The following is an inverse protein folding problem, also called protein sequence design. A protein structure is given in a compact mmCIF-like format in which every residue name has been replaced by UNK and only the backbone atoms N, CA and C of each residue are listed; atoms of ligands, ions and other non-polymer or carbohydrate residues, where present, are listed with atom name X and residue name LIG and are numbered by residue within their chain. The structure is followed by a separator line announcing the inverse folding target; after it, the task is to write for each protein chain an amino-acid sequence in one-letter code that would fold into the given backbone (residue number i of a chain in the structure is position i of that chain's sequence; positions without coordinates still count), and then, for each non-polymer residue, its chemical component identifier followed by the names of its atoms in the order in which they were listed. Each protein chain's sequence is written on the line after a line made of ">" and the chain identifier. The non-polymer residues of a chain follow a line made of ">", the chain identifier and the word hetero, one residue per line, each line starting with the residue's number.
data_IF_559390418303
#
_entry.id   IF_559390418303
#
_cell.length_a   1.000
_cell.length_b   1.000
_cell.length_c   1.000
_cell.angle_alpha   90.00
_cell.angle_beta   90.00
_cell.angle_gamma   90.00
#
_symmetry.space_group_name_H-M   'P 1'
#
loop_
_entity.id
_entity.type
_entity.pdbx_description
1 polymer ?
#
# COMPACT_ATOMS: atom_id res chain seq x y z
N UNK A 1 29.70 -46.82 -45.36
CA UNK A 1 29.65 -48.40 -45.39
C UNK A 1 29.71 -48.95 -47.04
N UNK A 2 30.72 -50.07 -47.23
CA UNK A 2 30.41 -50.31 -48.49
C UNK A 2 29.05 -51.51 -48.66
N UNK A 3 28.85 -51.37 -50.07
CA UNK A 3 27.45 -52.41 -50.12
C UNK A 3 27.80 -53.80 -49.95
N UNK A 4 29.06 -54.16 -50.55
CA UNK A 4 29.66 -55.11 -50.07
C UNK A 4 29.24 -55.77 -48.90
N UNK A 5 29.95 -54.72 -47.52
CA UNK A 5 29.94 -55.24 -46.46
C UNK A 5 28.43 -55.57 -45.89
N UNK A 6 27.51 -54.47 -46.20
CA UNK A 6 25.99 -55.04 -46.13
C UNK A 6 25.96 -55.92 -46.37
N UNK A 7 26.06 -56.42 -47.71
CA UNK A 7 25.56 -58.10 -48.29
C UNK A 7 26.17 -59.44 -47.12
N UNK A 8 27.49 -58.81 -46.50
CA UNK A 8 27.84 -59.68 -45.71
C UNK A 8 27.38 -59.73 -44.34
N UNK A 9 26.77 -59.03 -44.01
CA UNK A 9 26.19 -58.73 -42.68
C UNK A 9 24.94 -59.72 -42.83
N UNK A 10 23.89 -59.19 -43.87
CA UNK A 10 22.26 -59.62 -44.17
C UNK A 10 22.84 -61.03 -44.61
N UNK A 11 23.89 -61.70 -45.28
CA UNK A 11 23.87 -63.28 -45.24
C UNK A 11 24.37 -63.90 -43.81
N UNK A 12 25.23 -63.08 -43.13
CA UNK A 12 25.52 -63.64 -41.69
C UNK A 12 24.16 -64.12 -40.96
N UNK A 13 23.31 -63.29 -41.36
CA UNK A 13 22.22 -62.99 -40.12
C UNK A 13 21.07 -64.29 -40.88
N UNK A 14 21.07 -63.98 -41.74
CA UNK A 14 20.35 -64.94 -42.87
C UNK A 14 20.95 -66.85 -42.36
N UNK A 15 22.04 -66.72 -42.50
CA UNK A 15 22.66 -67.94 -41.77
C UNK A 15 22.38 -68.52 -40.53
N UNK A 16 22.46 -67.30 -39.76
CA UNK A 16 21.93 -68.32 -38.44
C UNK A 16 20.53 -68.08 -38.01
N UNK A 17 19.84 -67.52 -38.91
CA UNK A 17 18.19 -67.30 -38.66
C UNK A 17 17.74 -69.02 -39.15
N UNK A 18 18.43 -69.66 -40.17
CA UNK A 18 18.05 -70.85 -40.90
C UNK A 18 19.06 -72.01 -39.75
N UNK A 19 20.08 -71.67 -39.01
CA UNK A 19 20.56 -72.60 -38.70
C UNK A 19 19.57 -72.90 -37.15
N UNK A 20 19.15 -71.64 -36.75
CA UNK A 20 17.70 -71.91 -35.41
C UNK A 20 16.53 -72.80 -35.90
N UNK A 21 16.30 -72.27 -37.19
CA UNK A 21 14.98 -72.87 -37.28
C UNK A 21 14.98 -74.28 -37.87
N UNK A 22 16.46 -74.88 -38.25
CA UNK A 22 16.44 -75.97 -38.28
C UNK A 22 16.83 -77.03 -37.35
N UNK A 23 17.40 -76.31 -35.76
CA UNK A 23 17.31 -76.74 -34.22
C UNK A 23 16.30 -77.02 -34.24
N UNK A 24 15.43 -76.20 -34.32
CA UNK A 24 13.91 -75.84 -33.42
C UNK A 24 13.38 -77.65 -34.54
N UNK A 25 13.00 -76.98 -35.51
CA UNK A 25 12.49 -78.45 -36.40
C UNK A 25 13.11 -79.84 -36.05
N UNK A 26 14.65 -79.74 -35.62
CA UNK A 26 15.29 -81.12 -34.88
C UNK A 26 14.69 -81.19 -34.13
N UNK A 27 14.35 -80.60 -32.66
CA UNK A 27 14.49 -80.58 -31.25
C UNK A 27 12.74 -81.09 -31.37
N UNK A 28 11.60 -80.52 -32.26
CA UNK A 28 9.91 -80.70 -32.27
C UNK A 28 10.15 -82.26 -32.29
N UNK A 29 10.50 -83.08 -33.60
CA UNK A 29 10.78 -84.46 -33.96
C UNK A 29 10.50 -85.39 -32.93
N UNK A 30 10.99 -85.61 -31.64
CA UNK A 30 11.63 -86.54 -30.97
C UNK A 30 10.95 -86.39 -29.66
N UNK A 31 9.36 -86.50 -29.34
CA UNK A 31 8.70 -87.16 -28.07
C UNK A 31 7.13 -87.55 -28.27
N UNK A 32 6.99 -88.03 -29.24
CA UNK A 32 5.47 -88.89 -29.78
C UNK A 32 5.47 -89.93 -28.66
N UNK A 33 5.64 -89.88 -27.14
CA UNK A 33 4.89 -90.92 -26.28
C UNK A 33 3.92 -90.96 -25.74
N UNK A 34 3.17 -92.02 -26.31
CA UNK A 34 2.10 -93.00 -26.01
C UNK A 34 1.63 -92.09 -24.72
N UNK A 35 0.71 -91.34 -24.01
CA UNK A 35 0.07 -90.96 -23.04
C UNK A 35 -1.10 -92.87 -22.87
N UNK A 36 0.00 -93.07 -21.08
CA UNK A 36 -1.28 -93.68 -20.42
C UNK A 36 -1.70 -93.29 -19.83
N UNK A 37 -3.35 -92.99 -19.63
CA UNK A 37 -3.73 -92.17 -19.00
C UNK A 37 -3.56 -92.12 -17.36
N UNK A 38 -2.66 -93.29 -16.87
CA UNK A 38 -2.55 -93.55 -15.76
C UNK A 38 -1.27 -92.73 -15.05
N UNK A 39 -0.52 -92.10 -16.12
CA UNK A 39 1.06 -91.80 -15.63
C UNK A 39 0.94 -90.06 -15.36
N UNK A 40 -0.35 -89.45 -16.53
CA UNK A 40 -0.80 -87.85 -16.08
C UNK A 40 -1.18 -87.44 -15.03
N UNK A 41 -2.23 -88.73 -14.19
CA UNK A 41 -2.71 -88.45 -13.26
C UNK A 41 -1.92 -88.72 -11.90
N UNK A 42 -0.77 -89.70 -12.01
CA UNK A 42 0.18 -89.98 -11.15
C UNK A 42 1.50 -88.79 -10.99
N UNK A 43 1.18 -88.43 -12.17
CA UNK A 43 2.40 -87.17 -12.25
C UNK A 43 1.61 -85.83 -11.66
N UNK A 44 0.49 -85.30 -12.27
CA UNK A 44 -0.37 -84.01 -11.61
C UNK A 44 -0.23 -84.30 -10.10
N UNK A 45 -0.65 -85.38 -9.72
CA UNK A 45 -1.22 -85.63 -8.14
C UNK A 45 -0.10 -85.48 -7.66
N UNK A 46 1.47 -85.81 -7.53
CA UNK A 46 2.36 -85.68 -7.13
C UNK A 46 3.01 -84.40 -7.49
N UNK A 47 2.56 -83.35 -8.10
CA UNK A 47 2.82 -82.23 -8.61
C UNK A 47 2.15 -80.85 -7.44
N UNK A 48 0.68 -81.48 -7.57
CA UNK A 48 -0.10 -81.18 -6.77
C UNK A 48 0.13 -80.85 -4.78
N UNK A 49 0.57 -82.45 -4.88
CA UNK A 49 1.18 -82.83 -3.46
C UNK A 49 2.37 -82.03 -3.32
N UNK A 50 3.05 -81.84 -4.29
CA UNK A 50 4.74 -80.76 -4.30
C UNK A 50 3.74 -79.18 -4.25
N UNK A 51 2.93 -79.04 -4.89
CA UNK A 51 2.53 -77.70 -4.63
C UNK A 51 1.98 -77.48 -3.12
N UNK A 52 1.07 -78.04 -2.67
CA UNK A 52 0.93 -78.02 -1.50
C UNK A 52 1.71 -78.10 -0.38
N UNK A 53 2.99 -78.64 -0.21
CA UNK A 53 3.56 -78.13 0.92
C UNK A 53 5.15 -77.05 -0.09
N UNK A 54 4.98 -76.69 -0.66
CA UNK A 54 5.64 -75.55 -1.41
C UNK A 54 4.71 -74.20 -0.75
N UNK A 55 3.99 -74.40 -0.52
CA UNK A 55 2.93 -73.58 -0.09
C UNK A 55 1.98 -73.94 1.43
N UNK A 56 3.02 -74.80 1.99
CA UNK A 56 2.72 -74.87 3.50
C UNK A 56 1.85 -73.89 4.58
N UNK A 57 1.37 -73.90 5.12
CA UNK A 57 0.56 -73.17 6.09
C UNK A 57 1.69 -72.12 7.00
N UNK A 58 2.87 -72.74 7.08
CA UNK A 58 3.73 -72.25 7.35
C UNK A 58 4.60 -71.24 6.69
N UNK A 59 4.70 -71.02 5.24
CA UNK A 59 4.93 -70.36 3.92
C UNK A 59 4.06 -69.06 3.88
N UNK A 60 3.02 -69.40 4.09
CA UNK A 60 2.18 -68.54 4.36
C UNK A 60 1.67 -67.59 5.65
N UNK A 61 2.04 -68.30 6.80
CA UNK A 61 2.65 -67.26 7.48
C UNK A 61 3.73 -66.23 7.83
N UNK A 62 4.69 -66.74 7.23
CA UNK A 62 5.78 -66.40 6.93
C UNK A 62 5.36 -65.42 5.75
N UNK A 63 4.81 -65.28 4.66
CA UNK A 63 4.51 -64.58 4.01
C UNK A 63 3.48 -63.18 4.36
N UNK A 64 2.47 -63.71 5.20
CA UNK A 64 1.69 -63.17 6.07
C UNK A 64 2.62 -61.72 7.08
N UNK A 65 3.10 -62.31 7.89
CA UNK A 65 4.27 -62.03 8.69
C UNK A 65 5.12 -60.81 8.10
N UNK A 66 5.70 -61.41 6.90
CA UNK A 66 6.71 -60.45 6.24
C UNK A 66 5.82 -59.08 5.16
N UNK A 67 4.41 -59.60 5.15
CA UNK A 67 3.58 -58.35 4.70
C UNK A 67 3.54 -57.30 5.42
N UNK A 68 3.03 -57.62 6.75
CA UNK A 68 2.43 -57.15 7.98
C UNK A 68 4.08 -56.36 8.50
N UNK A 69 5.01 -56.69 8.55
CA UNK A 69 6.26 -55.94 8.59
C UNK A 69 6.77 -55.06 7.74
N UNK A 70 6.90 -55.50 6.18
CA UNK A 70 6.62 -54.30 5.03
C UNK A 70 5.54 -53.37 5.06
N UNK A 71 4.55 -53.68 5.46
CA UNK A 71 3.21 -52.65 6.07
C UNK A 71 3.16 -51.74 6.86
N UNK A 72 3.92 -52.24 7.80
CA UNK A 72 4.22 -51.13 9.03
C UNK A 72 5.30 -50.48 8.87
N UNK A 73 6.56 -50.79 8.18
CA UNK A 73 7.56 -50.07 7.59
C UNK A 73 6.84 -48.80 6.66
N UNK A 74 6.32 -49.69 5.44
CA UNK A 74 5.78 -48.16 4.69
C UNK A 74 5.01 -47.59 5.57
N UNK A 75 4.15 -47.92 5.89
CA UNK A 75 3.33 -46.92 6.95
C UNK A 75 4.19 -45.81 7.90
N UNK A 76 4.94 -46.24 8.56
CA UNK A 76 6.02 -45.51 9.63
C UNK A 76 7.11 -44.59 8.81
N UNK A 77 7.33 -45.54 7.53
CA UNK A 77 7.91 -44.57 6.93
C UNK A 77 7.68 -42.72 5.88
N UNK A 78 6.30 -43.83 5.44
CA UNK A 78 4.89 -42.86 5.10
C UNK A 78 4.30 -41.68 6.03
N UNK A 79 3.86 -41.74 7.34
CA UNK A 79 4.12 -40.79 8.38
C UNK A 79 5.41 -40.12 8.72
N UNK A 80 6.79 -40.75 8.40
CA UNK A 80 7.47 -39.78 8.96
C UNK A 80 8.12 -38.79 8.06
N UNK A 81 7.57 -39.06 6.49
CA UNK A 81 7.66 -38.07 5.13
C UNK A 81 6.94 -37.18 5.43
N UNK A 82 5.37 -37.52 5.77
CA UNK A 82 4.45 -36.98 5.55
C UNK A 82 4.33 -35.65 6.84
N UNK A 83 5.54 -35.82 8.27
CA UNK A 83 5.52 -34.80 9.16
C UNK A 83 6.53 -34.06 8.69
N UNK A 84 7.62 -34.52 8.41
CA UNK A 84 8.73 -34.15 7.74
C UNK A 84 7.96 -32.87 6.97
N UNK A 85 7.45 -33.43 5.79
CA UNK A 85 7.07 -32.45 4.77
C UNK A 85 5.79 -31.28 5.28
N UNK A 86 5.10 -31.69 6.36
CA UNK A 86 4.14 -30.60 7.09
C UNK A 86 5.02 -29.79 7.87
N UNK A 87 5.89 -29.99 8.33
CA UNK A 87 7.11 -29.21 9.30
C UNK A 87 8.34 -28.41 8.45
N UNK A 88 8.41 -28.82 7.23
CA UNK A 88 8.74 -28.12 6.34
C UNK A 88 8.07 -26.64 5.56
N UNK A 89 6.70 -27.01 4.84
CA UNK A 89 5.86 -26.27 4.33
C UNK A 89 5.03 -25.39 5.61
N UNK A 90 5.18 -25.94 6.84
CA UNK A 90 4.61 -24.92 7.96
C UNK A 90 6.23 -23.45 8.21
N UNK A 91 7.42 -24.24 8.22
CA UNK A 91 8.50 -23.42 8.35
C UNK A 91 8.28 -22.40 6.89
N UNK A 92 8.06 -22.73 5.75
CA UNK A 92 8.38 -22.41 4.91
C UNK A 92 6.83 -21.26 4.52
N UNK A 93 5.80 -21.40 5.41
CA UNK A 93 4.89 -20.86 4.71
C UNK A 93 4.79 -19.67 5.98
N UNK A 94 5.09 -20.02 7.40
CA UNK A 94 5.65 -18.69 8.47
C UNK A 94 6.37 -17.28 7.51
N UNK A 95 7.77 -18.44 7.41
CA UNK A 95 8.73 -17.45 6.43
C UNK A 95 8.17 -16.70 6.02
N UNK A 96 7.68 -17.02 4.81
CA UNK A 96 6.17 -16.78 3.37
C UNK A 96 5.77 -15.33 4.27
N UNK A 97 4.86 -15.99 4.90
CA UNK A 97 3.99 -14.67 5.81
C UNK A 97 4.78 -13.76 6.33
N UNK A 98 6.22 -13.69 7.05
CA UNK A 98 6.52 -12.76 7.73
C UNK A 98 6.87 -11.64 6.45
N UNK A 99 7.82 -12.31 5.48
CA UNK A 99 8.56 -11.47 4.69
C UNK A 99 7.14 -10.63 3.93
N UNK A 100 5.92 -11.37 3.73
CA UNK A 100 5.00 -10.57 2.98
C UNK A 100 4.02 -9.33 4.02
N UNK A 101 4.10 -9.84 5.04
CA UNK A 101 3.71 -8.98 6.35
C UNK A 101 4.71 -7.70 6.45
N UNK A 102 5.79 -8.30 6.51
CA UNK A 102 7.02 -6.92 6.23
C UNK A 102 7.04 -6.34 5.30
N UNK A 103 7.07 -6.73 4.34
CA UNK A 103 6.83 -5.82 2.79
C UNK A 103 5.90 -4.81 2.84
N UNK A 104 4.87 -5.48 3.13
CA UNK A 104 3.36 -4.87 3.29
C UNK A 104 3.29 -3.66 4.03
N UNK A 105 3.89 -4.00 5.30
CA UNK A 105 4.37 -2.87 5.99
C UNK A 105 4.52 -1.83 5.90
N UNK A 106 6.06 -2.03 5.19
CA UNK A 106 7.16 -1.19 4.25
C UNK A 106 6.05 0.12 3.41
N UNK A 107 5.16 -1.10 2.64
CA UNK A 107 4.84 -0.17 1.53
C UNK A 107 3.60 0.48 1.93
N UNK A 108 3.47 0.12 2.86
CA UNK A 108 2.06 1.12 3.84
C UNK A 108 2.61 1.84 4.79
N UNK A 109 3.79 1.96 4.85
CA UNK A 109 4.52 2.91 5.72
C UNK A 109 5.03 3.89 5.04
N UNK A 110 5.77 3.66 4.30
CA UNK A 110 5.83 4.79 2.86
C UNK A 110 4.77 6.12 2.49
N UNK A 111 3.79 5.25 1.89
CA UNK A 111 2.52 5.80 1.50
C UNK A 111 2.13 6.78 2.87
N UNK A 112 1.75 6.21 4.13
CA UNK A 112 1.54 7.33 4.91
C UNK A 112 2.88 8.16 5.33
N UNK A 113 4.10 7.75 5.41
CA UNK A 113 5.33 8.91 5.58
C UNK A 113 4.81 10.13 4.29
N UNK A 114 4.34 9.56 2.98
CA UNK A 114 4.39 10.35 2.05
C UNK A 114 3.24 11.42 2.09
N UNK A 115 1.62 10.84 2.24
CA UNK A 115 0.61 11.75 2.79
C UNK A 115 0.97 12.37 3.92
N UNK A 116 1.53 12.39 4.99
CA UNK A 116 1.75 13.05 5.93
C UNK A 116 2.72 14.17 5.50
N UNK A 117 3.34 13.92 4.62
CA UNK A 117 4.17 15.15 3.65
C UNK A 117 3.58 15.97 3.24
N UNK A 118 2.51 15.35 1.95
CA UNK A 118 1.74 16.18 1.33
C UNK A 118 0.71 17.11 2.14
N UNK A 119 0.27 16.36 3.14
CA UNK A 119 -0.46 17.27 4.28
C UNK A 119 0.17 17.95 5.23
N UNK A 120 1.55 18.21 5.52
CA UNK A 120 2.35 19.38 5.88
C UNK A 120 2.59 20.53 5.05
N UNK A 121 3.11 20.01 3.87
CA UNK A 121 3.18 20.68 2.47
C UNK A 121 1.51 21.59 2.13
N UNK A 122 0.43 20.88 2.05
CA UNK A 122 -0.40 21.73 1.94
C UNK A 122 -0.97 22.54 3.65
N UNK A 123 -0.62 21.95 4.44
CA UNK A 123 -0.88 23.07 5.63
C UNK A 123 -0.05 24.37 5.76
N UNK A 124 1.25 24.29 5.52
CA UNK A 124 2.34 24.90 5.29
C UNK A 124 2.17 26.26 3.93
N UNK A 125 1.55 25.99 2.90
CA UNK A 125 0.54 26.81 1.93
C UNK A 125 -0.24 27.14 2.91
N UNK A 126 -1.20 26.65 2.97
CA UNK A 126 -2.73 27.59 3.40
C UNK A 126 -2.34 28.65 4.84
N UNK A 127 -1.11 28.32 5.49
CA UNK A 127 -0.73 29.12 6.61
C UNK A 127 -0.03 30.29 5.97
N UNK A 128 0.66 29.73 4.79
CA UNK A 128 1.45 31.14 4.02
C UNK A 128 0.20 32.32 3.44
N UNK A 129 -0.54 31.48 2.78
CA UNK A 129 -1.96 31.88 1.94
C UNK A 129 -2.76 33.04 2.68
N UNK A 130 -3.45 32.02 4.42
CA UNK A 130 -3.58 33.07 5.29
C UNK A 130 -2.92 34.16 5.91
N UNK A 131 -1.74 34.15 6.06
CA UNK A 131 -0.48 35.55 6.33
C UNK A 131 -0.45 36.46 4.99
N UNK A 132 -0.95 36.05 3.73
CA UNK A 132 -0.48 36.95 2.92
C UNK A 132 -2.29 37.47 2.42
N UNK A 133 -3.40 36.99 2.85
CA UNK A 133 -4.46 37.15 3.09
C UNK A 133 -4.60 38.64 4.46
N UNK A 134 -3.90 37.87 4.96
CA UNK A 134 -4.36 38.69 6.61
C UNK A 134 -3.64 39.98 6.39
N UNK A 135 -2.29 40.08 5.74
CA UNK A 135 -1.67 41.29 5.37
C UNK A 135 -1.82 42.40 4.53
N UNK A 136 -2.84 41.79 3.08
CA UNK A 136 -3.70 42.47 2.54
C UNK A 136 -4.71 43.10 2.79
N UNK A 137 -5.55 42.42 3.41
CA UNK A 137 -6.66 43.02 4.30
C UNK A 137 -6.80 43.80 5.80
N UNK A 138 -5.12 44.24 6.51
CA UNK A 138 -4.44 44.89 7.29
C UNK A 138 -3.98 46.03 6.50
N UNK A 139 -3.71 45.76 4.63
CA UNK A 139 -3.66 47.04 4.34
C UNK A 139 -4.80 48.22 4.00
N UNK A 140 -5.59 47.20 3.24
CA UNK A 140 -6.79 47.89 2.70
C UNK A 140 -7.87 48.24 4.47
N UNK A 141 -7.88 47.79 5.28
CA UNK A 141 -8.01 48.76 6.57
C UNK A 141 -7.75 49.14 7.32
N UNK A 142 -6.25 49.91 7.18
CA UNK A 142 -4.96 50.84 7.34
C UNK A 142 -6.04 52.43 6.57
N UNK A 143 -5.25 51.63 5.35
CA UNK A 143 -6.28 53.04 4.24
C UNK A 143 -7.81 53.27 4.39
N UNK A 144 -8.36 52.46 4.94
CA UNK A 144 -9.32 52.68 4.75
C UNK A 144 -10.18 53.46 6.12
N UNK A 145 -9.42 52.96 7.45
CA UNK A 145 -9.21 53.71 8.56
C UNK A 145 -9.23 55.34 8.37
N UNK A 146 -7.58 55.24 7.77
CA UNK A 146 -6.95 56.71 7.23
C UNK A 146 -8.05 58.04 6.67
N UNK A 147 -8.98 56.93 6.11
CA UNK A 147 -10.05 57.89 4.66
C UNK A 147 -11.06 58.17 6.01
N UNK A 148 -11.42 57.21 6.44
CA UNK A 148 -12.30 57.95 7.48
C UNK A 148 -12.15 58.92 8.86
N UNK A 149 -10.56 58.43 9.41
CA UNK A 149 -10.32 59.64 10.05
C UNK A 149 -10.53 61.03 9.22
N UNK A 150 -9.56 61.11 8.09
CA UNK A 150 -9.78 62.35 7.46
C UNK A 150 -11.02 63.04 6.97
N UNK A 151 -11.98 62.14 6.54
CA UNK A 151 -13.31 62.65 6.67
C UNK A 151 -14.11 63.01 7.94
N UNK A 152 -14.28 62.16 8.89
CA UNK A 152 -14.54 62.58 10.83
C UNK A 152 -13.17 63.81 10.73
N UNK A 153 -12.57 64.25 10.44
CA UNK A 153 -11.37 65.57 10.67
C UNK A 153 -12.23 66.64 10.07
N UNK A 154 -12.57 66.49 8.60
CA UNK A 154 -13.03 67.17 8.05
C UNK A 154 -14.64 67.72 8.18
N UNK A 155 -15.08 66.79 8.98
CA UNK A 155 -16.25 67.10 9.54
C UNK A 155 -16.25 67.56 10.44
N UNK A 156 -15.39 67.50 11.32
CA UNK A 156 -15.71 68.47 12.54
C UNK A 156 -15.12 69.69 12.33
N UNK A 157 -13.63 69.31 11.65
CA UNK A 157 -13.64 71.02 11.45
C UNK A 157 -15.00 72.00 10.51
N UNK A 158 -15.56 71.41 9.72
CA UNK A 158 -16.50 71.89 9.27
C UNK A 158 -17.72 72.47 10.29
N UNK A 159 -18.25 71.21 11.14
CA UNK A 159 -19.25 71.76 12.08
C UNK A 159 -18.32 73.21 13.18
N UNK A 160 -17.05 72.56 13.37
CA UNK A 160 -16.30 73.60 14.13
C UNK A 160 -16.35 75.11 13.39
N UNK A 161 -16.50 75.37 12.09
CA UNK A 161 -16.02 76.57 11.59
C UNK A 161 -17.45 76.79 11.35
N UNK A 162 -18.76 76.08 10.97
CA UNK A 162 -20.40 77.01 11.03
C UNK A 162 -20.26 77.51 12.48
N UNK A 163 -20.28 76.70 13.35
CA UNK A 163 -20.78 76.90 14.76
C UNK A 163 -19.56 77.95 15.60
N UNK A 164 -18.21 78.30 14.78
CA UNK A 164 -17.22 79.33 15.57
C UNK A 164 -18.02 80.66 16.13
N UNK A 165 -18.77 81.35 15.74
CA UNK A 165 -19.27 82.33 16.09
C UNK A 165 -19.81 82.02 17.37
N UNK A 166 -20.96 81.06 17.58
CA UNK A 166 -21.30 80.27 18.48
C UNK A 166 -20.70 80.57 19.44
N UNK A 167 -19.79 79.22 19.37
CA UNK A 167 -18.93 78.68 20.60
C UNK A 167 -17.88 79.99 21.25
N UNK A 168 -17.21 80.65 20.49
CA UNK A 168 -16.65 81.97 20.96
C UNK A 168 -17.68 82.92 21.61
N UNK A 169 -18.52 83.67 21.53
CA UNK A 169 -19.91 84.15 21.82
C UNK A 169 -20.06 83.18 23.29
N UNK A 170 -20.26 81.67 22.85
CA UNK A 170 -19.99 81.07 24.25
C UNK A 170 -19.47 81.60 25.39
N UNK A 171 -17.99 81.27 24.79
CA UNK A 171 -17.13 80.88 25.75
C UNK A 171 -16.57 82.91 26.27
N UNK A 172 -16.77 84.01 25.50
CA UNK A 172 -16.70 84.90 25.46
C UNK A 172 -17.23 85.42 26.83
N UNK A 173 -18.53 85.03 26.48
CA UNK A 173 -19.55 85.51 27.91
C UNK A 173 -19.43 84.82 28.84
N UNK A 174 -19.21 83.71 28.88
CA UNK A 174 -18.61 82.89 30.06
C UNK A 174 -17.72 83.13 30.91
N UNK A 175 -16.12 83.71 30.48
CA UNK A 175 -15.42 83.62 30.76
C UNK A 175 -15.07 85.40 31.33
N UNK A 176 -16.32 86.16 30.77
CA UNK A 176 -16.38 87.75 31.51
C UNK A 176 -17.42 87.97 32.30
N UNK A 177 -17.84 86.65 32.50
CA UNK A 177 -18.80 86.65 33.86
C UNK A 177 -18.82 88.18 34.49
N UNK A 178 -20.48 88.58 34.61
CA UNK A 178 -21.11 89.27 35.02
C UNK A 178 -20.53 91.02 35.56
N UNK A 179 -19.66 91.63 34.96
CA UNK A 179 -19.40 93.34 35.43
C UNK A 179 -18.96 94.11 34.24
N UNK A 180 -19.11 93.70 33.15
CA UNK A 180 -18.69 94.60 31.68
C UNK A 180 -19.61 94.72 30.45
N UNK A 181 -20.32 96.32 30.55
CA UNK A 181 -21.06 96.50 29.51
C UNK A 181 -20.05 96.46 27.81
N UNK A 182 -20.25 95.27 27.18
CA UNK A 182 -19.07 94.80 26.42
C UNK A 182 -20.27 94.83 25.16
N UNK A 183 -21.06 95.25 24.98
CA UNK A 183 -22.31 94.65 23.38
C UNK A 183 -21.09 95.19 22.43
N UNK A 184 -20.53 96.89 22.46
CA UNK A 184 -20.31 97.18 21.24
C UNK A 184 -18.17 96.72 20.81
N UNK A 185 -17.78 96.09 22.23
CA UNK A 185 -16.79 95.37 21.95
C UNK A 185 -16.74 94.06 21.68
N UNK A 186 -17.77 93.05 22.06
CA UNK A 186 -18.16 91.95 21.17
C UNK A 186 -18.62 91.86 19.75
N UNK A 187 -19.33 92.54 19.66
CA UNK A 187 -19.05 92.87 17.92
C UNK A 187 -17.90 93.29 17.27
N UNK A 188 -17.25 93.92 18.01
CA UNK A 188 -15.13 94.26 17.16
C UNK A 188 -15.28 92.95 17.46
N UNK A 189 -14.96 92.15 18.10
CA UNK A 189 -14.18 90.85 18.78
C UNK A 189 -14.76 89.47 17.86
N UNK A 190 -16.12 89.63 17.21
CA UNK A 190 -16.42 88.81 16.63
C UNK A 190 -16.22 89.12 14.76
N UNK A 191 -16.58 90.74 14.73
CA UNK A 191 -16.23 91.09 13.46
C UNK A 191 -14.39 90.57 13.23
N UNK A 192 -13.43 90.80 14.06
CA UNK A 192 -12.28 90.39 13.97
C UNK A 192 -11.66 88.87 13.68
N UNK A 193 -12.62 88.25 14.32
CA UNK A 193 -12.49 86.79 14.40
C UNK A 193 -13.65 86.03 12.91
N UNK A 194 -14.42 86.89 12.86
CA UNK A 194 -14.80 86.63 11.23
C UNK A 194 -14.42 86.57 10.33
N UNK A 195 -13.62 88.29 10.39
CA UNK A 195 -12.21 88.26 9.22
C UNK A 195 -10.68 87.17 9.51
N UNK A 196 -10.28 86.72 10.28
CA UNK A 196 -9.71 86.23 10.65
C UNK A 196 -9.86 84.38 10.87
N UNK A 197 -11.33 84.40 10.53
CA UNK A 197 -11.98 82.93 10.21
C UNK A 197 -10.98 81.67 9.56
N UNK A 198 -10.18 82.62 8.18
CA UNK A 198 -9.58 81.81 7.23
C UNK A 198 -8.29 81.22 7.98
N UNK A 199 -7.58 82.03 8.95
CA UNK A 199 -6.40 81.90 9.42
C UNK A 199 -6.34 80.87 10.11
N UNK A 200 -7.24 80.73 11.33
CA UNK A 200 -7.79 80.24 12.14
C UNK A 200 -7.92 78.89 11.55
N UNK A 201 -8.81 78.83 10.88
CA UNK A 201 -9.23 77.19 9.76
C UNK A 201 -7.57 76.74 9.51
N UNK A 202 -6.37 77.46 8.64
CA UNK A 202 -5.34 77.06 8.67
C UNK A 202 -4.58 76.82 9.31
N UNK A 203 -4.52 77.12 10.76
CA UNK A 203 -4.15 76.27 11.54
C UNK A 203 -4.22 75.20 12.03
N UNK A 204 -5.70 75.04 12.28
CA UNK A 204 -6.47 74.17 12.54
C UNK A 204 -6.38 72.61 11.64
N UNK A 205 -6.13 73.07 10.38
CA UNK A 205 -6.24 71.83 9.06
C UNK A 205 -4.74 71.73 9.52
N UNK A 206 -3.61 72.55 9.49
CA UNK A 206 -1.99 72.38 8.92
C UNK A 206 -1.49 71.59 10.53
N UNK A 207 -2.42 71.67 11.72
CA UNK A 207 -1.88 71.34 12.81
C UNK A 207 -0.63 71.70 13.38
N UNK A 208 -0.44 72.59 14.18
CA UNK A 208 0.44 73.50 14.81
C UNK A 208 0.73 71.94 16.00
#
# INVERSE_FOLDING_TARGET
>A
MTLWALLLVLASILASASAFIWLALRMDGGRGGKKSPVVDQAISDRTEEDVEHIFNDEFREELRNRGRLHFEKIIGENAMFLQQDLRLTTSQLNEYMKSEITRKLQEEFTKYEQSITDAKQMALESITKTQEAIEQQRKVMVEQLQEEINTEKARLIQRFQENLADIVNHYVLAAIGDQIDLNDQLEYILSDLEANKDAIIRDITDGA
#
